data_IF_922779599669
#
_entry.id   IF_922779599669
#
_cell.length_a   1.000
_cell.length_b   1.000
_cell.length_c   1.000
_cell.angle_alpha   90.00
_cell.angle_beta   90.00
_cell.angle_gamma   90.00
#
_symmetry.space_group_name_H-M   'P 1'
#
loop_
_entity.id
_entity.type
_entity.pdbx_description
1 polymer ?
#
# COMPACT_ATOMS: atom_id res chain seq x y z
N UNK A 1 -11.83 -16.02 -4.94
CA UNK A 1 -12.12 -14.37 -5.66
C UNK A 1 -11.24 -14.43 -6.36
N UNK A 2 -11.82 -14.29 -7.55
CA UNK A 2 -10.89 -14.68 -8.95
C UNK A 2 -9.55 -13.45 -9.05
N UNK A 3 -9.13 -13.60 -10.04
CA UNK A 3 -7.57 -12.92 -10.18
C UNK A 3 -8.34 -11.58 -10.48
N UNK A 4 -9.59 -11.54 -11.89
CA UNK A 4 -9.73 -10.56 -12.11
C UNK A 4 -10.64 -9.84 -11.03
N UNK A 5 -11.57 -10.28 -9.81
CA UNK A 5 -12.20 -9.70 -8.84
C UNK A 5 -10.95 -8.88 -8.03
N UNK A 6 -10.19 -9.51 -8.16
CA UNK A 6 -8.79 -8.86 -7.39
C UNK A 6 -8.08 -7.24 -7.78
N UNK A 7 -7.99 -7.88 -8.84
CA UNK A 7 -7.59 -6.78 -10.11
C UNK A 7 -8.16 -5.47 -10.11
N UNK A 8 -9.88 -5.76 -10.08
CA UNK A 8 -11.23 -4.55 -9.85
C UNK A 8 -10.72 -4.15 -9.05
N UNK A 9 -10.40 -5.24 -7.65
CA UNK A 9 -10.42 -4.47 -6.71
C UNK A 9 -9.32 -3.06 -5.76
N UNK A 10 -8.65 -3.93 -6.77
CA UNK A 10 -6.77 -3.09 -6.79
C UNK A 10 -7.38 -1.69 -7.64
N UNK A 11 -7.60 -1.99 -8.26
CA UNK A 11 -8.17 -0.61 -8.95
C UNK A 11 -9.02 0.43 -8.18
N UNK A 12 -10.24 0.02 -7.80
CA UNK A 12 -11.11 0.50 -6.79
C UNK A 12 -10.74 0.91 -6.15
N UNK A 13 -9.52 0.53 -5.39
CA UNK A 13 -8.63 1.10 -4.15
C UNK A 13 -8.44 2.28 -4.68
N UNK A 14 -7.35 2.11 -5.78
CA UNK A 14 -6.16 3.19 -6.56
C UNK A 14 -7.59 4.37 -6.82
N UNK A 15 -8.28 4.08 -7.40
CA UNK A 15 -9.10 5.00 -8.10
C UNK A 15 -9.56 5.67 -6.79
N UNK A 16 -10.39 5.11 -5.45
CA UNK A 16 -10.49 5.94 -4.54
C UNK A 16 -9.25 6.45 -4.08
N UNK A 17 -8.37 6.72 -3.36
CA UNK A 17 -6.85 7.47 -3.26
C UNK A 17 -6.75 8.87 -4.27
N UNK A 18 -6.98 7.54 -5.29
CA UNK A 18 -7.20 9.39 -6.60
C UNK A 18 -8.10 10.36 -6.22
N UNK A 19 -9.26 9.80 -5.85
CA UNK A 19 -10.48 10.91 -5.66
C UNK A 19 -10.40 11.09 -4.85
N UNK A 20 -9.83 10.85 -3.46
CA UNK A 20 -9.57 11.86 -1.87
C UNK A 20 -8.83 12.63 -2.08
N UNK A 21 -7.56 12.38 -2.87
CA UNK A 21 -6.59 13.49 -3.25
C UNK A 21 -7.18 14.77 -4.21
N UNK A 22 -7.97 14.72 -4.95
CA UNK A 22 -8.69 15.59 -5.86
C UNK A 22 -9.97 16.36 -4.74
N UNK A 23 -10.37 16.33 -3.76
CA UNK A 23 -10.89 16.29 -2.80
C UNK A 23 -10.27 17.31 -2.13
N UNK A 24 -8.73 16.90 -1.64
CA UNK A 24 -8.34 17.47 -1.01
C UNK A 24 -7.65 16.66 0.58
N UNK A 25 -6.65 17.21 1.19
CA UNK A 25 -6.48 16.85 2.56
C UNK A 25 -6.65 15.73 3.36
N UNK A 26 -7.56 16.01 4.02
CA UNK A 26 -8.73 15.90 5.24
C UNK A 26 -9.26 14.16 4.30
N UNK A 27 -10.20 13.85 2.76
CA UNK A 27 -10.50 12.97 2.57
C UNK A 27 -9.06 11.60 1.93
N UNK A 28 -8.25 12.15 1.75
CA UNK A 28 -7.04 11.39 1.20
C UNK A 28 -6.67 10.66 2.55
N UNK A 29 -6.11 11.95 3.65
CA UNK A 29 -6.40 11.21 5.18
C UNK A 29 -7.39 10.17 5.24
N UNK A 30 -8.48 10.28 5.41
CA UNK A 30 -9.93 9.15 5.52
C UNK A 30 -9.57 7.97 4.92
N UNK A 31 -8.95 8.51 3.39
CA UNK A 31 -8.80 7.30 2.36
C UNK A 31 -7.75 6.16 2.96
N UNK A 32 -6.68 6.92 2.95
CA UNK A 32 -5.17 6.48 3.73
C UNK A 32 -5.76 5.29 5.10
N UNK A 33 -6.59 5.98 5.94
CA UNK A 33 -6.95 5.32 6.95
C UNK A 33 -7.73 4.24 7.02
N UNK A 34 -8.71 3.92 5.93
CA UNK A 34 -9.18 3.70 5.62
C UNK A 34 -8.44 2.29 5.31
N UNK A 35 -7.38 2.51 3.75
CA UNK A 35 -6.80 1.24 3.33
C UNK A 35 -5.67 0.72 3.97
N UNK A 36 -5.28 1.45 5.50
CA UNK A 36 -4.73 1.28 6.98
C UNK A 36 -5.56 -0.41 7.62
N UNK A 37 -6.83 0.18 7.58
CA UNK A 37 -7.80 -0.42 8.26
C UNK A 37 -7.98 -1.99 7.50
N UNK A 38 -8.20 -1.87 6.26
CA UNK A 38 -8.28 -2.84 5.39
C UNK A 38 -7.33 -3.59 5.34
N UNK A 39 -5.98 -3.23 5.58
CA UNK A 39 -4.76 -3.94 5.40
C UNK A 39 -4.73 -4.77 7.01
N UNK A 40 -5.16 -4.32 7.97
CA UNK A 40 -4.82 -4.85 9.33
C UNK A 40 -6.21 -5.81 9.80
N UNK A 41 -7.36 -5.45 9.26
CA UNK A 41 -8.22 -6.56 9.28
C UNK A 41 -8.11 -7.73 8.59
N UNK A 42 -7.47 -7.83 7.21
CA UNK A 42 -7.36 -9.14 6.19
C UNK A 42 -5.69 -9.46 6.44
N UNK A 43 -4.72 -9.01 7.14
CA UNK A 43 -3.61 -9.14 7.07
C UNK A 43 -3.42 -10.94 8.12
N UNK A 44 -3.80 -10.53 9.29
CA UNK A 44 -3.47 -12.06 9.82
C UNK A 44 -4.51 -12.99 9.56
N UNK A 45 -5.13 -13.12 8.73
CA UNK A 45 -5.64 -13.79 7.84
C UNK A 45 -4.96 -14.25 6.63
N UNK A 46 -4.54 -13.15 6.10
CA UNK A 46 -3.51 -13.61 4.47
C UNK A 46 -2.13 -14.88 5.31
N UNK A 47 -1.69 -14.30 6.14
CA UNK A 47 -0.89 -15.36 6.94
C UNK A 47 -0.93 -16.42 7.78
N UNK A 48 -2.34 -16.40 7.59
CA UNK A 48 -2.74 -17.93 8.72
C UNK A 48 -2.15 -17.39 10.36
N UNK A 49 -1.97 -16.26 10.88
CA UNK A 49 -1.76 -15.79 12.10
C UNK A 49 -2.41 -16.57 12.83
N UNK A 50 -1.71 -17.09 14.25
CA UNK A 50 -2.73 -18.04 15.13
C UNK A 50 -3.58 -17.20 16.17
N UNK A 51 -3.30 -15.83 16.45
CA UNK A 51 -3.96 -14.73 17.14
C UNK A 51 -4.12 -13.73 16.65
N UNK A 52 -5.15 -13.76 15.65
CA UNK A 52 -6.16 -13.17 14.98
C UNK A 52 -6.27 -11.69 15.55
N UNK A 53 -6.85 -11.31 16.93
CA UNK A 53 -7.47 -10.71 17.46
C UNK A 53 -6.15 -9.20 17.85
N UNK A 54 -5.31 -9.82 18.45
CA UNK A 54 -3.90 -9.13 18.95
C UNK A 54 -3.34 -8.10 18.13
N UNK A 55 -2.94 -8.85 16.88
CA UNK A 55 -2.05 -8.64 15.30
C UNK A 55 -2.81 -7.30 15.05
N UNK A 56 -4.32 -7.51 14.87
CA UNK A 56 -5.27 -6.85 13.97
C UNK A 56 -5.08 -5.20 14.66
N UNK A 57 -5.25 -5.34 16.03
CA UNK A 57 -5.63 -4.28 17.02
C UNK A 57 -3.84 -3.57 16.52
N UNK A 58 -2.72 -4.24 17.01
CA UNK A 58 -1.63 -3.44 17.00
C UNK A 58 -1.24 -2.90 15.39
N UNK A 59 -1.50 -3.51 14.66
CA UNK A 59 -1.36 -3.40 12.79
C UNK A 59 -2.08 -1.96 12.99
N UNK A 60 -3.86 -2.05 12.69
CA UNK A 60 -4.61 -1.07 12.55
C UNK A 60 -4.26 0.41 13.33
N UNK A 61 -3.73 0.17 14.96
CA UNK A 61 -2.85 1.26 15.62
C UNK A 61 -1.64 2.07 15.60
N UNK A 62 -1.01 1.18 14.92
CA UNK A 62 0.24 1.53 14.01
C UNK A 62 0.01 2.24 12.57
N UNK A 63 -1.11 1.95 11.37
CA UNK A 63 -1.76 2.46 10.51
C UNK A 63 -2.27 3.64 10.80
N UNK A 64 -2.78 3.76 11.62
CA UNK A 64 -4.21 4.65 12.07
C UNK A 64 -3.30 5.85 12.24
N UNK A 65 -2.29 5.47 13.37
CA UNK A 65 -1.23 6.48 14.09
C UNK A 65 -0.20 6.85 13.17
N UNK A 66 -0.04 6.21 12.26
CA UNK A 66 1.24 6.48 11.24
C UNK A 66 0.05 8.16 10.30
N UNK A 67 -1.04 7.48 9.93
CA UNK A 67 -1.96 8.16 9.20
C UNK A 67 -2.11 9.70 10.02
N UNK A 68 -2.59 9.25 11.07
CA UNK A 68 -2.64 10.29 11.98
C UNK A 68 -1.53 11.56 12.16
N UNK A 69 -0.88 10.97 12.66
CA UNK A 69 0.57 11.31 12.94
C UNK A 69 1.12 12.50 11.46
N UNK A 70 0.81 12.04 10.28
CA UNK A 70 1.29 12.57 9.31
C UNK A 70 0.22 13.69 8.96
N UNK A 71 -1.06 13.51 9.08
CA UNK A 71 -1.78 14.74 8.99
C UNK A 71 -1.94 15.60 9.67
N UNK A 72 -1.64 15.37 11.50
CA UNK A 72 -1.58 16.80 12.45
C UNK A 72 0.01 17.19 12.39
N UNK A 73 0.81 16.79 11.23
CA UNK A 73 2.30 17.43 11.01
C UNK A 73 1.78 18.33 10.71
N UNK A 74 2.60 19.72 11.30
CA UNK A 74 2.18 20.54 10.45
C UNK A 74 4.07 21.41 9.92
N UNK A 75 4.29 20.66 8.58
CA UNK A 75 5.85 21.98 8.33
C UNK A 75 6.10 20.66 7.45
N UNK A 76 7.80 20.47 6.84
CA UNK A 76 8.20 19.76 6.79
C UNK A 76 9.64 18.90 7.63
N UNK A 77 9.61 17.70 7.33
CA UNK A 77 9.40 16.53 6.79
C UNK A 77 7.86 16.10 7.10
N UNK A 78 7.03 15.75 5.90
CA UNK A 78 5.81 15.18 6.53
C UNK A 78 5.70 14.23 7.13
N UNK A 79 6.40 13.17 7.35
CA UNK A 79 7.04 12.02 7.80
C UNK A 79 7.96 11.80 9.14
N UNK A 80 7.94 13.04 9.99
CA UNK A 80 9.44 12.99 10.75
C UNK A 80 8.97 12.04 11.78
N UNK A 81 7.75 12.17 12.19
CA UNK A 81 6.80 11.03 13.20
C UNK A 81 6.82 9.76 13.35
N UNK A 82 6.85 9.16 11.84
CA UNK A 82 6.98 7.82 11.27
C UNK A 82 7.80 6.75 12.20
N UNK A 83 9.05 6.81 12.17
CA UNK A 83 10.22 6.48 12.95
C UNK A 83 9.42 6.02 14.41
N UNK A 84 9.17 6.99 15.01
CA UNK A 84 8.59 6.90 16.99
C UNK A 84 7.17 5.96 16.73
N UNK A 85 6.26 6.32 15.31
CA UNK A 85 4.99 5.26 15.40
C UNK A 85 5.65 3.93 15.09
N UNK A 86 6.20 4.16 13.92
CA UNK A 86 6.80 2.75 14.24
C UNK A 86 8.04 1.96 15.49
N UNK A 87 8.69 2.66 15.70
CA UNK A 87 9.40 1.92 17.14
C UNK A 87 7.94 1.61 18.34
N UNK A 88 7.27 2.59 18.57
CA UNK A 88 5.86 2.47 19.44
C UNK A 88 4.92 1.04 18.94
N UNK A 89 4.94 0.87 17.56
CA UNK A 89 4.21 -0.10 17.10
C UNK A 89 5.09 -1.59 17.36
N UNK A 90 6.17 -1.50 17.19
CA UNK A 90 6.86 -2.72 17.48
C UNK A 90 6.96 -3.26 18.33
N UNK A 91 6.97 -1.96 19.91
CA UNK A 91 6.89 -2.74 21.30
C UNK A 91 5.83 -3.25 21.58
N UNK A 92 4.23 -2.55 20.98
CA UNK A 92 3.22 -2.96 21.23
C UNK A 92 3.01 -4.11 20.84
N UNK A 93 3.92 -4.86 19.05
CA UNK A 93 3.55 -6.26 19.14
C UNK A 93 4.41 -7.24 19.87
N UNK A 94 5.62 -6.55 20.33
CA UNK A 94 5.90 -7.52 21.62
C UNK A 94 5.09 -7.15 22.73
N UNK A 95 4.51 -6.60 23.16
CA UNK A 95 3.16 -6.65 24.58
C UNK A 95 2.19 -7.36 24.39
N UNK A 96 1.72 -7.49 23.17
CA UNK A 96 0.49 -7.97 22.41
C UNK A 96 1.23 -9.61 22.72
N UNK A 97 2.30 -9.73 22.57
CA UNK A 97 2.23 -11.82 21.94
C UNK A 97 3.30 -11.92 23.78
N UNK A 98 3.39 -11.23 24.62
CA UNK A 98 3.58 -11.09 25.94
C UNK A 98 2.25 -11.39 27.02
N UNK A 99 1.40 -10.92 26.64
CA UNK A 99 0.12 -11.07 27.16
C UNK A 99 -0.69 -12.45 26.30
N UNK A 100 -0.13 -13.14 25.19
CA UNK A 100 -0.59 -14.32 24.51
C UNK A 100 -0.93 -15.18 26.07
N UNK A 101 -2.10 -15.92 26.42
CA UNK A 101 -2.14 -17.37 26.92
C UNK A 101 -2.61 -18.45 26.38
N UNK A 102 -1.96 -18.34 24.71
CA UNK A 102 -2.12 -19.87 24.22
C UNK A 102 -1.32 -20.85 24.03
N UNK A 103 -0.26 -20.78 25.42
CA UNK A 103 1.01 -21.85 24.91
C UNK A 103 1.96 -21.06 23.93
N UNK A 104 1.66 -20.66 23.60
CA UNK A 104 3.16 -19.71 22.63
C UNK A 104 3.67 -20.29 21.28
N UNK A 105 2.71 -21.30 20.60
CA UNK A 105 2.92 -21.61 19.23
C UNK A 105 3.24 -20.62 18.13
N UNK A 106 4.42 -20.91 17.41
CA UNK A 106 4.78 -20.22 16.40
C UNK A 106 4.76 -18.56 16.42
N UNK A 107 5.37 -18.18 17.72
CA UNK A 107 5.44 -16.54 18.45
C UNK A 107 6.67 -16.02 17.54
N UNK A 108 7.73 -16.22 16.80
CA UNK A 108 8.78 -15.67 15.91
C UNK A 108 7.96 -15.54 14.42
N UNK A 109 7.19 -16.21 14.01
CA UNK A 109 6.08 -16.10 12.85
C UNK A 109 5.23 -14.87 13.08
N UNK A 110 4.36 -15.39 14.19
CA UNK A 110 3.31 -14.08 14.41
C UNK A 110 4.40 -12.91 14.93
N UNK A 111 5.24 -13.12 15.47
CA UNK A 111 6.08 -11.68 15.46
C UNK A 111 5.76 -11.21 14.43
N UNK A 112 6.91 -11.78 13.32
CA UNK A 112 7.33 -11.32 11.96
C UNK A 112 6.10 -11.19 11.03
N UNK A 113 4.49 -11.91 11.30
CA UNK A 113 3.71 -11.59 10.31
C UNK A 113 3.22 -10.19 11.12
N UNK A 114 3.07 -9.79 12.21
CA UNK A 114 2.60 -8.74 12.82
C UNK A 114 3.49 -7.44 13.05
N UNK A 115 4.60 -7.35 12.37
CA UNK A 115 5.98 -6.14 11.97
C UNK A 115 5.90 -6.15 10.61
N UNK A 116 5.62 -7.22 9.98
CA UNK A 116 5.41 -7.04 8.42
C UNK A 116 3.70 -6.13 7.88
N UNK A 117 2.94 -6.59 8.55
CA UNK A 117 1.70 -5.75 8.39
C UNK A 117 1.70 -3.87 9.24
N UNK A 118 2.29 -4.05 10.05
CA UNK A 118 2.88 -2.62 11.07
C UNK A 118 3.45 -1.87 9.13
N UNK A 119 4.41 -2.36 9.19
CA UNK A 119 5.34 -1.72 8.29
C UNK A 119 4.16 -1.58 6.61
N UNK A 120 3.27 -2.74 6.04
CA UNK A 120 2.65 -2.41 5.32
C UNK A 120 1.78 -1.17 5.36
N UNK A 121 0.75 -1.42 6.61
CA UNK A 121 -0.24 -0.05 7.49
C UNK A 121 0.81 0.82 7.54
N UNK A 122 1.75 1.47 7.71
CA UNK A 122 1.97 2.32 8.15
C UNK A 122 2.23 3.13 6.66
N UNK A 123 3.31 2.52 5.73
CA UNK A 123 3.17 2.74 4.27
C UNK A 123 1.85 4.38 3.65
N UNK A 124 0.75 3.68 4.40
CA UNK A 124 -0.57 4.39 3.99
C UNK A 124 -0.44 5.57 4.35
N UNK A 125 0.69 6.56 4.72
CA UNK A 125 0.73 7.67 5.10
C UNK A 125 1.48 8.19 4.34
N UNK A 126 2.42 7.84 3.30
CA UNK A 126 2.80 8.00 2.15
C UNK A 126 2.02 8.84 1.45
N UNK A 127 0.71 8.36 1.34
CA UNK A 127 -0.29 9.14 -0.01
C UNK A 127 -0.58 10.40 1.21
N UNK A 128 -0.90 10.51 1.98
CA UNK A 128 -0.96 12.04 2.57
C UNK A 128 0.55 12.83 2.42
N UNK A 129 1.73 12.22 2.30
CA UNK A 129 2.69 12.92 2.22
C UNK A 129 3.00 13.24 0.87
N UNK A 130 2.75 12.39 -0.32
CA UNK A 130 2.70 12.69 -1.10
C UNK A 130 1.86 13.74 -1.63
N UNK A 131 0.56 13.92 -1.31
CA UNK A 131 -0.44 14.84 -1.81
C UNK A 131 -0.03 16.59 -1.04
N UNK A 132 1.17 16.36 -0.07
CA UNK A 132 1.94 17.49 0.06
C UNK A 132 3.20 18.42 -0.77
N UNK A 133 3.30 17.29 -1.41
CA UNK A 133 4.64 18.11 -2.39
C UNK A 133 3.98 19.14 -3.47
N UNK A 134 4.47 19.52 -4.30
CA UNK A 134 3.97 20.50 -4.94
C UNK A 134 3.09 20.04 -6.17
N UNK A 135 3.93 18.90 -6.75
CA UNK A 135 2.90 18.01 -7.47
C UNK A 135 2.45 17.08 -7.20
N UNK A 136 1.85 17.12 -6.01
CA UNK A 136 1.47 16.24 -4.92
C UNK A 136 0.12 15.58 -5.70
N UNK A 137 -0.45 15.94 -5.86
CA UNK A 137 -2.33 15.45 -6.49
C UNK A 137 -2.15 15.17 -7.86
N UNK A 138 -1.34 15.62 -8.51
CA UNK A 138 -0.86 15.14 -10.26
C UNK A 138 -0.28 13.62 -9.69
N UNK A 139 0.64 13.57 -8.94
CA UNK A 139 1.66 12.50 -8.83
C UNK A 139 0.58 11.09 -8.12
N UNK A 140 -0.14 11.42 -7.16
CA UNK A 140 -0.66 10.91 -6.45
C UNK A 140 -2.00 10.44 -7.57
N UNK A 141 -2.60 10.86 -8.43
CA UNK A 141 -3.41 10.43 -9.44
C UNK A 141 -2.71 9.27 -10.38
N UNK A 142 -1.42 10.04 -10.98
CA UNK A 142 -0.63 9.42 -12.10
C UNK A 142 -0.24 8.08 -11.77
N UNK A 143 0.23 7.82 -10.08
CA UNK A 143 0.86 6.68 -9.57
C UNK A 143 -0.54 5.89 -9.52
N UNK A 144 -2.15 6.14 -8.86
CA UNK A 144 -2.77 5.28 -9.16
C UNK A 144 -3.54 5.15 -9.95
N UNK A 145 -3.39 5.60 -11.40
CA UNK A 145 -3.93 5.07 -12.70
C UNK A 145 -2.88 4.02 -13.26
N UNK A 146 -1.20 4.32 -12.70
CA UNK A 146 -0.66 3.34 -13.26
C UNK A 146 -0.48 2.13 -12.41
N UNK A 147 -1.33 1.93 -10.83
CA UNK A 147 -1.57 0.89 -10.15
C UNK A 147 -2.58 0.11 -10.70
N UNK A 148 -3.58 0.90 -11.32
CA UNK A 148 -4.98 0.52 -11.51
C UNK A 148 -4.74 -0.34 -13.56
N UNK A 149 -4.09 -0.05 -14.00
CA UNK A 149 -3.17 -0.36 -15.14
C UNK A 149 -2.91 -1.55 -15.23
N UNK A 150 -1.34 -1.57 -14.39
CA UNK A 150 -0.70 -2.68 -13.79
C UNK A 150 -1.59 -3.26 -13.13
N UNK A 151 -2.76 -3.64 -12.45
CA UNK A 151 -3.48 -4.09 -11.57
C UNK A 151 -4.45 -5.02 -12.70
N UNK A 152 -4.81 -4.65 -13.74
CA UNK A 152 -5.49 -5.05 -14.95
C UNK A 152 -5.14 -5.50 -15.53
N UNK A 153 -3.86 -5.26 -16.15
CA UNK A 153 -2.78 -6.49 -17.00
C UNK A 153 -2.47 -7.48 -16.06
N UNK A 154 -1.84 -7.14 -15.09
CA UNK A 154 -1.52 -9.04 -14.24
C UNK A 154 -2.34 -9.74 -14.18
N UNK A 155 -4.13 -9.20 -14.45
CA UNK A 155 -5.19 -10.24 -14.33
C UNK A 155 -5.34 -11.64 -16.15
N UNK A 156 -4.27 -11.06 -16.70
CA UNK A 156 -4.24 -11.16 -17.98
C UNK A 156 -3.86 -12.99 -17.61
N UNK A 157 -4.55 -13.98 -18.06
CA UNK A 157 -4.26 -14.96 -18.13
C UNK A 157 -2.97 -15.37 -19.24
N UNK A 158 -1.81 -15.13 -18.96
CA UNK A 158 -0.80 -14.98 -19.65
C UNK A 158 0.59 -15.76 -19.08
N UNK A 159 1.69 -16.53 -19.76
CA UNK A 159 3.09 -16.24 -19.08
C UNK A 159 3.33 -15.83 -18.31
N UNK A 160 4.09 -16.18 -16.93
CA UNK A 160 4.27 -15.67 -15.41
C UNK A 160 5.55 -14.30 -16.01
N UNK A 161 6.65 -14.42 -16.79
CA UNK A 161 7.46 -13.50 -17.48
C UNK A 161 6.60 -12.10 -18.58
N UNK A 162 5.79 -12.83 -19.56
CA UNK A 162 5.31 -12.19 -20.35
C UNK A 162 4.41 -11.48 -19.72
N UNK A 163 3.53 -11.72 -18.75
CA UNK A 163 2.62 -10.86 -17.95
C UNK A 163 3.62 -9.52 -16.92
N UNK A 164 4.30 -10.01 -16.30
CA UNK A 164 4.99 -9.34 -16.08
C UNK A 164 5.46 -8.22 -16.58
N UNK A 165 6.03 -8.77 -17.57
CA UNK A 165 7.11 -7.91 -18.48
C UNK A 165 5.75 -6.66 -19.07
N UNK A 166 4.53 -7.18 -19.43
CA UNK A 166 3.60 -6.02 -20.40
C UNK A 166 2.72 -5.79 -18.88
N UNK A 167 2.90 -6.00 -17.69
CA UNK A 167 2.38 -5.47 -16.51
C UNK A 167 2.64 -3.81 -16.09
N UNK A 168 4.81 -4.08 -16.68
CA UNK A 168 5.49 -3.33 -16.06
C UNK A 168 5.60 -2.14 -17.71
N UNK A 169 5.60 -2.54 -18.73
CA UNK A 169 5.27 -1.87 -19.87
C UNK A 169 4.45 -0.88 -19.66
N UNK A 170 3.22 -1.74 -19.82
CA UNK A 170 1.58 -0.82 -19.44
C UNK A 170 1.40 -0.05 -18.58
N UNK A 171 1.82 -0.01 -17.49
CA UNK A 171 1.86 0.45 -16.19
C UNK A 171 2.99 1.82 -16.15
N UNK A 172 4.27 1.73 -17.05
CA UNK A 172 5.24 3.16 -17.41
C UNK A 172 4.44 3.60 -18.41
N UNK A 173 4.17 3.02 -19.48
CA UNK A 173 3.09 3.56 -20.68
C UNK A 173 2.15 4.63 -20.29
N UNK A 174 1.41 4.05 -19.08
CA UNK A 174 -0.31 4.85 -18.55
C UNK A 174 0.55 5.94 -17.45
N UNK A 175 1.99 5.78 -16.86
CA UNK A 175 2.22 6.85 -15.47
C UNK A 175 2.76 7.99 -16.72
N UNK A 176 3.52 7.52 -17.55
CA UNK A 176 4.02 8.65 -18.85
C UNK A 176 3.07 9.30 -19.24
N UNK A 177 1.90 8.86 -19.81
CA UNK A 177 0.90 9.10 -20.39
C UNK A 177 0.10 10.02 -19.72
N UNK A 178 -0.12 10.17 -18.22
CA UNK A 178 -0.90 10.58 -17.28
C UNK A 178 0.36 11.58 -16.83
N UNK A 179 1.41 11.54 -16.79
CA UNK A 179 2.54 12.37 -16.32
C UNK A 179 2.60 13.36 -17.60
N UNK A 180 2.55 12.89 -18.69
CA UNK A 180 2.55 14.39 -20.13
C UNK A 180 1.21 14.95 -20.00
N UNK A 181 0.08 14.75 -19.12
CA UNK A 181 -1.23 15.46 -19.23
C UNK A 181 -1.13 16.40 -18.62
N UNK A 182 -0.45 15.85 -17.34
CA UNK A 182 -0.57 16.56 -16.19
C UNK A 182 0.26 18.23 -16.37
N UNK A 183 -0.57 18.91 -16.21
CA UNK A 183 0.52 20.65 -16.01
C UNK A 183 1.58 21.04 -14.88
N UNK A 184 1.72 20.12 -13.84
CA UNK A 184 2.26 20.15 -12.74
C UNK A 184 3.15 18.96 -12.69
N UNK A 185 3.50 18.24 -13.90
CA UNK A 185 4.38 17.27 -13.57
C UNK A 185 4.98 16.59 -14.58
N UNK A 186 6.33 16.69 -14.54
CA UNK A 186 7.41 16.03 -15.62
C UNK A 186 6.98 14.55 -16.28
N UNK A 187 7.35 14.18 -17.46
CA UNK A 187 7.08 12.94 -18.26
C UNK A 187 7.99 12.05 -17.29
N UNK A 188 9.26 12.54 -16.66
CA UNK A 188 10.08 11.42 -16.26
C UNK A 188 9.48 11.12 -14.92
N UNK A 189 8.82 11.61 -13.86
CA UNK A 189 8.33 11.68 -12.76
C UNK A 189 7.16 10.75 -12.64
N UNK A 190 6.24 10.86 -13.89
CA UNK A 190 5.39 10.23 -14.74
C UNK A 190 6.09 8.77 -14.87
N UNK A 191 6.71 8.12 -15.83
CA UNK A 191 7.44 7.05 -16.81
C UNK A 191 7.71 6.18 -14.99
N UNK A 192 8.43 7.39 -14.01
CA UNK A 192 9.29 6.68 -12.67
C UNK A 192 7.59 5.84 -11.91
N UNK A 193 6.84 7.11 -11.66
CA UNK A 193 5.70 6.51 -11.11
C UNK A 193 4.98 4.80 -11.67
N UNK A 194 5.20 4.74 -12.78
CA UNK A 194 4.86 3.65 -13.47
C UNK A 194 5.54 2.52 -13.11
N UNK A 195 7.03 3.10 -13.34
CA UNK A 195 7.98 1.82 -13.09
C UNK A 195 7.65 1.38 -11.88
N UNK A 196 7.10 1.90 -11.04
CA UNK A 196 7.01 1.76 -9.15
C UNK A 196 6.34 1.05 -9.24
N UNK A 197 4.80 1.60 -9.80
CA UNK A 197 3.83 0.90 -9.72
C UNK A 197 3.71 -0.32 -10.47
N UNK A 198 3.77 -0.62 -11.69
CA UNK A 198 4.47 -1.91 -12.17
C UNK A 198 5.28 -2.77 -11.70
N UNK A 199 6.28 -2.43 -11.01
CA UNK A 199 7.36 -3.44 -10.31
C UNK A 199 6.70 -3.83 -9.23
N UNK A 200 5.34 -3.27 -8.37
CA UNK A 200 5.00 -3.40 -7.38
C UNK A 200 3.64 -4.18 -7.54
N UNK A 201 3.35 -4.57 -9.00
CA UNK A 201 2.02 -5.18 -9.26
C UNK A 201 2.33 -6.44 -9.67
N UNK A 202 3.49 -6.72 -10.25
CA UNK A 202 4.14 -7.94 -11.18
C UNK A 202 4.47 -8.93 -10.06
N UNK A 203 6.00 -8.02 -9.32
CA UNK A 203 6.30 -9.02 -7.77
C UNK A 203 5.48 -9.54 -6.87
N UNK A 204 4.26 -8.97 -6.69
CA UNK A 204 2.92 -9.41 -6.00
C UNK A 204 2.07 -10.45 -6.69
N UNK A 205 1.50 -9.96 -7.91
CA UNK A 205 1.07 -11.12 -8.23
C UNK A 205 2.35 -12.22 -8.53
N UNK A 206 3.32 -12.26 -8.43
CA UNK A 206 4.18 -13.30 -8.81
C UNK A 206 4.23 -14.27 -7.64
N UNK A 207 4.24 -13.23 -6.41
CA UNK A 207 4.31 -13.56 -5.04
C UNK A 207 3.07 -14.50 -4.30
N UNK A 208 1.99 -14.07 -5.25
CA UNK A 208 0.71 -14.56 -4.72
C UNK A 208 0.40 -16.13 -5.40
N UNK A 209 0.65 -15.94 -6.87
CA UNK A 209 0.55 -17.23 -7.64
C UNK A 209 1.42 -18.11 -7.09
N UNK A 210 2.54 -18.09 -6.22
CA UNK A 210 3.16 -19.09 -5.32
C UNK A 210 2.26 -19.74 -4.05
N UNK A 211 1.12 -18.61 -3.69
CA UNK A 211 0.36 -19.16 -2.77
C UNK A 211 -0.95 -19.74 -2.93
N UNK A 212 -0.78 -20.87 -2.88
CA UNK A 212 -2.19 -21.20 -3.98
C UNK A 212 -3.73 -21.66 -2.25
N UNK A 213 -3.13 -21.11 -1.39
CA UNK A 213 -3.65 -21.43 -0.08
C UNK A 213 -4.74 -20.22 0.21
N UNK A 214 -4.70 -18.97 -0.48
CA UNK A 214 -5.29 -17.61 -0.54
C UNK A 214 -6.96 -18.04 -0.45
N UNK A 215 -7.79 -19.56 0.10
CA UNK A 215 -8.72 -19.46 0.09
C UNK A 215 -9.74 -18.83 1.15
N UNK A 216 -9.07 -17.62 1.61
CA UNK A 216 -10.40 -16.84 2.62
C UNK A 216 -10.67 -15.77 1.90
N UNK A 217 -12.15 -15.12 2.13
CA UNK A 217 -12.85 -14.11 1.00
C UNK A 217 -12.07 -13.12 1.84
N UNK A 218 -11.57 -12.91 3.21
CA UNK A 218 -11.05 -11.76 3.98
C UNK A 218 -9.67 -11.76 4.06
N UNK A 219 -8.62 -12.85 3.45
CA UNK A 219 -7.17 -12.78 3.00
C UNK A 219 -7.45 -12.14 1.76
N UNK A 220 -8.10 -12.53 0.84
CA UNK A 220 -7.84 -12.00 -0.66
C UNK A 220 -8.23 -9.79 -0.50
N UNK A 221 -8.81 -9.84 0.63
CA UNK A 221 -9.18 -8.23 0.71
C UNK A 221 -7.47 -7.43 1.17
N UNK A 222 -6.88 -8.11 2.24
CA UNK A 222 -5.76 -7.34 1.96
C UNK A 222 -4.71 -7.80 1.14
N UNK A 223 -4.72 -8.94 0.75
CA UNK A 223 -3.78 -9.33 -1.04
C UNK A 223 -4.35 -7.50 -1.67
N UNK A 224 -5.57 -7.19 -1.83
CA UNK A 224 -5.88 -6.70 -3.07
C UNK A 224 -5.46 -5.11 -2.57
N UNK A 225 -5.16 -4.79 -1.29
CA UNK A 225 -5.01 -3.48 -1.04
C UNK A 225 -3.64 -3.48 -0.53
N UNK A 226 -2.51 -4.53 -0.39
CA UNK A 226 -1.08 -4.06 -0.77
C UNK A 226 -0.41 -3.76 -1.38
N UNK A 227 -0.68 -3.07 -2.76
CA UNK A 227 -0.40 -2.45 -3.86
C UNK A 227 -0.26 -0.77 -3.78
N UNK A 228 -1.39 -1.18 -3.29
CA UNK A 228 -2.03 0.64 -2.82
C UNK A 228 -1.22 0.94 -1.89
N UNK A 229 -1.37 0.27 -0.80
CA UNK A 229 -0.70 0.57 0.61
C UNK A 229 0.68 0.80 0.45
N UNK A 230 1.26 -0.23 0.08
CA UNK A 230 3.06 0.04 -0.33
C UNK A 230 3.11 1.22 -1.32
N UNK A 231 2.63 1.22 -1.57
CA UNK A 231 2.79 2.35 -3.81
C UNK A 231 2.82 3.47 -2.47
N UNK A 232 1.93 4.16 -1.72
CA UNK A 232 2.16 5.33 -0.99
C UNK A 232 3.86 6.01 -0.34
N UNK A 233 4.11 4.93 0.00
CA UNK A 233 5.54 5.48 0.96
C UNK A 233 6.66 5.39 -0.93
N UNK A 234 6.44 4.51 -1.60
CA UNK A 234 7.51 4.06 -2.69
C UNK A 234 7.25 5.44 -3.54
N UNK A 235 6.05 6.13 -3.72
CA UNK A 235 5.59 6.87 -4.53
C UNK A 235 6.08 8.73 -3.92
N UNK A 236 6.20 8.83 -2.93
CA UNK A 236 6.57 9.56 -1.65
C UNK A 236 7.91 9.87 -1.54
N UNK A 237 8.53 8.65 -2.26
CA UNK A 237 10.29 8.68 -2.18
C UNK A 237 10.46 8.96 -3.55
N UNK A 238 9.80 8.93 -4.46
CA UNK A 238 10.09 9.09 -6.10
C UNK A 238 9.61 10.50 -5.97
N UNK A 239 8.71 11.26 -5.47
CA UNK A 239 8.62 12.96 -5.28
C UNK A 239 9.43 13.61 -4.91
N UNK A 240 9.90 12.99 -3.44
CA UNK A 240 11.11 13.84 -2.92
C UNK A 240 12.38 13.95 -3.60
N UNK A 241 12.11 11.86 -4.11
CA UNK A 241 14.09 11.73 -4.87
C UNK A 241 14.40 12.78 -6.53
N UNK A 242 13.53 12.87 -7.01
CA UNK A 242 13.51 12.86 -8.41
C UNK A 242 12.96 14.02 -8.64
N UNK A 243 11.90 14.28 -8.15
CA UNK A 243 11.13 15.88 -8.25
C UNK A 243 11.49 16.87 -7.26
N UNK A 244 12.21 16.50 -6.33
CA UNK A 244 12.64 17.39 -5.12
C UNK A 244 11.44 18.09 -4.29
#
# INVERSE_FOLDING_TARGET
MDLSTRAVVTACLAAGIAVAAFFGPLPLAVASGALALIVAIGWPRLLDIPVHGGTRVVIALAGLGAVGATAATHGEPALRHLPVVLALAVVLAFVAELLRRDGRPRLVESLIGTVSGIVVATSCAGWIATGRTDAGESLVVTCAVALAVASAVSALPLGGWTNAALTLGLAVAAGGAVGYVMPDLDLLSGVWSGVVAGLLVASLHALFDQLPELRGRIGAFSATALPVAVGGTLIFVVGRVIVG
#
